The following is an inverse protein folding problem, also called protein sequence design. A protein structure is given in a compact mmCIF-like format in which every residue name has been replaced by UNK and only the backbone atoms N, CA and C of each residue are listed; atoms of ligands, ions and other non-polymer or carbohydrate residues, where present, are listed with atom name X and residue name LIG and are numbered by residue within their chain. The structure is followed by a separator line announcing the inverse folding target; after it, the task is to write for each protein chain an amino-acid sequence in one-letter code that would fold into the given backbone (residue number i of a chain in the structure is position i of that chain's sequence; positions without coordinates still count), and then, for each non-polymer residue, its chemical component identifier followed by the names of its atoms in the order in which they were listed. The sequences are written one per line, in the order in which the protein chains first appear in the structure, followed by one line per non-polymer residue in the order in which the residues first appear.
data_IF_487671036986
#
_entry.id   IF_487671036986
#
_cell.length_a   1.000
_cell.length_b   1.000
_cell.length_c   1.000
_cell.angle_alpha   90.00
_cell.angle_beta   90.00
_cell.angle_gamma   90.00
#
_symmetry.space_group_name_H-M   'P 1'
#
loop_
_entity.id
_entity.type
_entity.pdbx_description
1 polymer ?
#
# COMPACT_ATOMS: atom_id res chain seq x y z
N UNK A 1 44.11 -5.41 28.55
CA UNK A 1 43.72 -7.07 27.82
C UNK A 1 42.13 -7.61 28.02
N UNK A 2 41.59 -7.36 28.38
CA UNK A 2 40.26 -7.51 29.06
C UNK A 2 39.30 -7.41 28.03
N UNK A 3 39.07 -6.19 27.28
CA UNK A 3 38.25 -5.88 25.82
C UNK A 3 38.43 -6.56 24.81
N UNK A 4 39.58 -7.34 24.18
CA UNK A 4 40.29 -7.99 23.55
C UNK A 4 39.55 -9.75 23.70
N UNK A 5 39.17 -10.08 24.86
CA UNK A 5 38.99 -11.19 25.03
C UNK A 5 37.67 -11.60 24.62
N UNK A 6 36.97 -10.48 25.18
CA UNK A 6 35.73 -10.75 25.27
C UNK A 6 34.84 -10.43 23.79
N UNK A 7 35.17 -9.84 22.87
CA UNK A 7 34.96 -9.56 21.66
C UNK A 7 35.44 -10.93 21.01
N UNK A 8 36.39 -12.02 21.30
CA UNK A 8 36.73 -13.32 20.49
C UNK A 8 35.31 -14.13 21.20
N UNK A 9 35.12 -14.44 22.25
CA UNK A 9 33.90 -15.21 22.61
C UNK A 9 32.99 -14.72 21.77
N UNK A 10 32.17 -13.30 22.03
CA UNK A 10 31.32 -13.02 21.38
C UNK A 10 31.06 -13.76 20.31
N UNK A 11 32.50 -13.44 19.43
CA UNK A 11 32.36 -13.84 17.66
C UNK A 11 32.50 -15.50 17.97
N UNK A 12 33.16 -15.59 18.52
CA UNK A 12 33.06 -17.33 18.53
C UNK A 12 31.70 -17.76 18.94
N UNK A 13 30.62 -17.10 19.96
CA UNK A 13 29.28 -17.79 19.48
C UNK A 13 28.38 -17.60 18.50
N UNK A 14 28.72 -16.22 18.22
CA UNK A 14 27.98 -16.21 16.56
C UNK A 14 28.33 -16.63 16.19
N UNK A 15 29.67 -17.27 15.69
CA UNK A 15 30.25 -18.08 14.78
C UNK A 15 29.60 -19.47 14.92
N UNK A 16 29.56 -19.78 16.23
CA UNK A 16 29.01 -21.39 16.32
C UNK A 16 27.56 -21.42 15.91
N UNK A 17 26.63 -19.87 16.51
CA UNK A 17 25.15 -19.99 15.35
C UNK A 17 24.93 -20.29 14.38
N UNK A 18 25.80 -19.59 14.10
CA UNK A 18 25.57 -19.22 12.28
C UNK A 18 25.66 -20.38 11.36
N UNK A 19 26.87 -21.53 12.13
CA UNK A 19 27.31 -22.74 11.63
C UNK A 19 26.61 -23.79 11.88
N UNK A 20 25.80 -23.91 13.35
CA UNK A 20 24.93 -24.62 13.64
C UNK A 20 23.91 -25.06 12.54
N UNK A 21 24.16 -26.29 11.40
CA UNK A 21 22.99 -26.78 10.70
C UNK A 21 21.65 -26.73 11.23
N UNK A 22 20.60 -26.07 11.59
CA UNK A 22 19.56 -26.21 12.17
C UNK A 22 18.18 -26.57 11.03
N UNK A 23 17.92 -28.04 11.37
CA UNK A 23 17.46 -29.17 10.93
C UNK A 23 15.72 -28.17 10.62
N UNK A 24 15.09 -28.10 9.55
CA UNK A 24 13.93 -27.54 9.82
C UNK A 24 12.67 -29.01 8.97
N UNK A 25 12.22 -29.11 9.55
CA UNK A 25 11.38 -30.50 9.48
C UNK A 25 10.39 -29.79 8.01
N UNK A 26 10.13 -30.52 7.42
CA UNK A 26 8.52 -30.23 6.38
C UNK A 26 7.95 -31.35 7.15
N UNK A 27 6.53 -30.83 7.50
CA UNK A 27 5.17 -31.32 7.70
C UNK A 27 3.99 -31.60 6.72
N UNK A 28 3.29 -32.24 6.84
CA UNK A 28 2.57 -32.79 5.82
C UNK A 28 0.99 -32.92 6.70
N UNK A 29 0.18 -31.62 7.01
CA UNK A 29 -1.02 -31.26 7.97
C UNK A 29 -2.43 -31.08 6.96
N UNK A 30 -3.11 -31.61 7.42
CA UNK A 30 -4.57 -31.76 6.91
C UNK A 30 -4.99 -29.78 6.92
N UNK A 31 -5.17 -29.45 5.86
CA UNK A 31 -5.67 -28.39 6.11
C UNK A 31 -7.02 -27.74 6.48
N UNK A 32 -7.84 -28.51 7.23
CA UNK A 32 -8.94 -28.25 7.49
C UNK A 32 -8.79 -28.35 9.10
N UNK A 33 -7.36 -28.71 9.93
CA UNK A 33 -7.14 -28.33 10.78
C UNK A 33 -6.11 -26.83 11.19
N UNK A 34 -6.40 -26.28 9.86
CA UNK A 34 -5.50 -24.62 10.55
C UNK A 34 -6.78 -23.54 10.52
N UNK A 35 -5.80 -23.23 11.24
CA UNK A 35 -7.00 -22.32 12.05
C UNK A 35 -6.05 -20.17 11.56
N UNK A 36 -6.66 -20.10 10.90
CA UNK A 36 -6.12 -18.38 10.50
C UNK A 36 -7.00 -17.35 11.37
N UNK A 37 -6.10 -16.53 12.13
CA UNK A 37 -6.20 -15.60 12.74
C UNK A 37 -6.81 -14.07 12.41
N UNK A 38 -7.71 -13.93 12.33
CA UNK A 38 -8.73 -12.49 11.81
C UNK A 38 -7.37 -11.30 12.01
N UNK A 39 -7.29 -10.56 11.15
CA UNK A 39 -6.53 -9.47 11.42
C UNK A 39 -4.83 -9.42 11.52
N UNK A 40 -4.24 -10.73 11.71
CA UNK A 40 -3.25 -11.14 11.97
C UNK A 40 -2.47 -10.58 10.22
N UNK A 41 -2.69 -11.02 9.04
CA UNK A 41 -2.52 -10.44 8.44
C UNK A 41 -2.82 -9.71 7.81
N UNK A 42 -1.84 -8.42 7.05
CA UNK A 42 -2.29 -7.34 6.93
C UNK A 42 -2.71 -7.12 5.55
N UNK A 43 -2.73 -8.25 4.66
CA UNK A 43 -3.29 -8.44 2.95
C UNK A 43 -4.51 -8.52 3.51
N UNK A 44 -6.04 -7.72 2.31
CA UNK A 44 -6.92 -8.12 2.40
C UNK A 44 -7.69 -8.58 1.07
N UNK A 45 -7.03 -8.10 0.39
CA UNK A 45 -7.11 -9.16 -1.25
C UNK A 45 -6.09 -9.87 -2.09
N UNK A 46 -6.80 -10.94 -2.03
CA UNK A 46 -6.24 -12.06 -2.62
C UNK A 46 -6.74 -12.66 -4.09
N UNK A 47 -5.81 -12.25 -4.74
CA UNK A 47 -5.99 -12.53 -6.17
C UNK A 47 -5.49 -14.21 -6.46
N UNK A 48 -6.39 -14.64 -6.18
CA UNK A 48 -6.70 -16.54 -6.19
C UNK A 48 -6.73 -17.23 -7.30
N UNK A 49 -6.87 -17.12 -8.78
CA UNK A 49 -7.24 -17.67 -10.27
C UNK A 49 -6.17 -18.27 -10.67
N UNK A 50 -4.94 -17.32 -10.43
CA UNK A 50 -4.03 -18.14 -11.14
C UNK A 50 -3.21 -19.29 -10.11
N UNK A 51 -3.50 -19.13 -9.13
CA UNK A 51 -2.51 -19.23 -7.79
C UNK A 51 -2.90 -20.83 -7.61
N UNK A 52 -4.91 -20.81 -8.01
CA UNK A 52 -5.39 -22.22 -8.22
C UNK A 52 -5.06 -23.01 -9.49
N UNK A 53 -5.08 -22.69 -10.24
CA UNK A 53 -4.27 -23.15 -11.65
C UNK A 53 -3.28 -23.95 -11.38
N UNK A 54 -2.29 -22.75 -10.90
CA UNK A 54 -1.16 -23.68 -10.27
C UNK A 54 -1.11 -24.90 -9.08
N UNK A 55 -1.59 -24.40 -8.20
CA UNK A 55 -1.46 -25.53 -7.37
C UNK A 55 -2.36 -27.10 -7.74
N UNK A 56 -3.44 -26.77 -8.54
CA UNK A 56 -3.95 -27.94 -9.49
C UNK A 56 -3.55 -28.96 -10.62
N UNK A 57 -2.58 -28.04 -10.77
CA UNK A 57 -1.08 -28.32 -11.80
C UNK A 57 0.21 -28.94 -11.18
N UNK A 58 0.86 -28.66 -10.15
CA UNK A 58 1.98 -29.02 -9.53
C UNK A 58 2.07 -28.99 -8.00
N UNK A 59 0.70 -28.91 -7.21
CA UNK A 59 0.42 -28.63 -5.93
C UNK A 59 1.02 -27.85 -5.18
N UNK A 60 1.08 -27.77 -3.90
CA UNK A 60 1.87 -26.70 -3.41
C UNK A 60 2.90 -26.89 -2.95
N UNK A 61 3.71 -25.91 -3.61
CA UNK A 61 5.37 -26.07 -3.95
C UNK A 61 6.31 -25.85 -2.80
N UNK A 62 5.78 -24.51 -2.42
CA UNK A 62 6.18 -23.75 -0.61
C UNK A 62 5.61 -23.99 0.28
N UNK A 63 6.16 -24.67 0.95
CA UNK A 63 5.45 -24.74 3.07
C UNK A 63 4.64 -23.43 3.40
N UNK A 64 3.34 -23.54 4.21
CA UNK A 64 3.17 -23.16 4.74
C UNK A 64 4.12 -22.84 5.93
N UNK A 65 3.52 -21.97 7.21
CA UNK A 65 4.66 -21.39 8.43
C UNK A 65 3.11 -21.83 8.96
N UNK A 66 3.53 -22.89 10.22
CA UNK A 66 2.23 -22.93 11.07
C UNK A 66 3.05 -23.12 12.34
N UNK A 67 2.08 -22.49 13.29
CA UNK A 67 2.55 -22.74 15.15
C UNK A 67 1.24 -24.27 15.44
N UNK A 68 2.10 -24.87 15.96
CA UNK A 68 0.96 -25.93 16.38
C UNK A 68 0.60 -25.50 17.87
N UNK A 69 -0.54 -26.01 18.08
CA UNK A 69 -1.19 -25.77 19.38
C UNK A 69 -2.21 -26.63 19.60
N UNK A 70 -2.76 -26.96 20.93
CA UNK A 70 -4.07 -28.03 21.29
C UNK A 70 -5.11 -26.96 21.06
N UNK A 71 -5.94 -27.34 20.41
CA UNK A 71 -7.77 -26.76 21.14
C UNK A 71 -8.20 -26.82 22.40
N UNK A 72 -8.68 -25.77 23.10
CA UNK A 72 -9.03 -25.83 24.47
C UNK A 72 -10.22 -26.54 24.58
N UNK A 73 -11.10 -26.61 24.05
CA UNK A 73 -12.30 -27.49 24.05
C UNK A 73 -12.57 -29.11 23.22
N UNK A 74 -11.87 -28.86 22.53
CA UNK A 74 -11.43 -30.24 21.90
C UNK A 74 -10.33 -31.34 22.14
N UNK A 75 -9.45 -30.75 22.62
CA UNK A 75 -8.30 -31.60 22.55
C UNK A 75 -7.26 -31.43 21.68
N UNK A 76 -8.13 -31.69 20.24
CA UNK A 76 -7.53 -31.67 18.89
C UNK A 76 -6.08 -30.86 18.45
N UNK A 77 -4.99 -31.31 17.60
CA UNK A 77 -4.23 -30.71 17.45
C UNK A 77 -4.72 -29.72 16.48
N UNK A 78 -4.25 -28.77 16.31
CA UNK A 78 -4.71 -27.70 15.48
C UNK A 78 -3.21 -26.74 14.76
N UNK A 79 -3.27 -25.69 13.85
CA UNK A 79 -2.15 -25.33 13.69
C UNK A 79 -2.48 -23.68 13.22
N UNK A 80 -2.24 -22.88 14.31
CA UNK A 80 -2.15 -21.18 13.69
C UNK A 80 -1.49 -20.99 12.32
N UNK A 81 -1.76 -20.58 11.18
CA UNK A 81 -1.35 -20.13 10.07
C UNK A 81 -0.76 -18.83 10.33
N UNK A 82 1.06 -18.66 9.98
CA UNK A 82 1.61 -17.51 10.03
C UNK A 82 1.86 -17.09 9.01
N UNK A 83 2.23 -17.56 7.87
CA UNK A 83 2.94 -17.18 6.66
C UNK A 83 1.78 -18.45 5.66
N UNK A 84 1.87 -17.88 4.26
CA UNK A 84 1.70 -18.64 3.26
C UNK A 84 -0.13 -18.24 3.55
N UNK A 85 -0.83 -17.43 3.85
CA UNK A 85 -2.19 -17.28 3.74
C UNK A 85 -2.94 -17.39 2.15
N UNK A 86 -2.29 -16.97 1.04
CA UNK A 86 -2.81 -16.98 -0.20
C UNK A 86 -2.72 -18.47 -0.61
N UNK A 87 -2.16 -19.07 -0.28
CA UNK A 87 -1.84 -20.82 -0.76
C UNK A 87 -2.88 -21.51 0.10
N UNK A 88 -3.19 -21.31 1.36
CA UNK A 88 -3.97 -21.97 1.92
C UNK A 88 -5.31 -21.57 1.97
N UNK A 89 -5.85 -19.97 1.29
CA UNK A 89 -7.17 -19.95 0.61
C UNK A 89 -7.36 -20.43 -0.74
N UNK A 90 -5.96 -20.84 -1.51
CA UNK A 90 -6.48 -21.25 -2.83
C UNK A 90 -6.77 -22.58 -2.64
N UNK A 91 -6.02 -23.62 -1.54
CA UNK A 91 -6.30 -24.39 -0.88
C UNK A 91 -7.74 -25.09 -0.55
N UNK A 92 -8.02 -24.29 -0.13
CA UNK A 92 -9.59 -24.58 0.55
C UNK A 92 -10.45 -24.14 0.02
N UNK A 93 -9.99 -23.55 -1.09
CA UNK A 93 -11.37 -22.81 -2.30
C UNK A 93 -11.10 -23.95 -3.24
N UNK A 94 -10.32 -24.85 -3.58
CA UNK A 94 -10.00 -25.87 -4.15
C UNK A 94 -10.57 -27.34 -3.41
N UNK A 95 -10.75 -27.38 -2.67
CA UNK A 95 -11.22 -28.28 -1.69
C UNK A 95 -12.81 -27.93 -1.58
N UNK A 96 -13.45 -26.60 -1.82
CA UNK A 96 -14.83 -26.63 -2.03
C UNK A 96 -15.00 -26.58 -3.40
N UNK A 97 -14.44 -26.42 -4.37
CA UNK A 97 -14.57 -27.00 -5.61
C UNK A 97 -14.62 -28.67 -5.59
N UNK A 98 -14.38 -29.62 -4.97
CA UNK A 98 -14.19 -30.76 -4.97
C UNK A 98 -13.10 -31.49 -5.31
N UNK A 99 -11.79 -30.99 -5.25
CA UNK A 99 -10.59 -31.16 -5.23
C UNK A 99 -9.80 -32.52 -4.32
N UNK A 100 -9.55 -33.54 -4.12
CA UNK A 100 -9.10 -34.47 -3.12
C UNK A 100 -7.61 -33.94 -2.86
N UNK A 101 -7.20 -33.11 -1.69
CA UNK A 101 -6.14 -32.39 -1.57
C UNK A 101 -6.32 -32.75 0.25
N UNK A 102 -5.82 -33.95 0.45
CA UNK A 102 -5.54 -34.60 2.13
C UNK A 102 -4.48 -33.44 2.81
N UNK A 103 -3.51 -33.43 2.00
CA UNK A 103 -2.42 -32.67 2.95
C UNK A 103 -1.59 -31.94 2.29
N UNK A 104 -1.13 -30.74 2.80
CA UNK A 104 -0.18 -29.82 2.65
C UNK A 104 0.81 -29.52 3.62
N UNK A 105 1.58 -29.25 2.75
CA UNK A 105 3.66 -28.57 3.31
C UNK A 105 3.15 -27.49 4.55
N UNK A 106 4.15 -27.83 5.41
CA UNK A 106 4.20 -26.83 6.32
C UNK A 106 5.30 -26.88 7.29
N UNK A 107 5.71 -25.66 7.54
CA UNK A 107 6.89 -25.74 8.24
C UNK A 107 6.36 -25.28 10.09
N UNK A 108 7.29 -26.28 10.80
CA UNK A 108 6.50 -25.51 12.41
C UNK A 108 7.72 -24.16 12.80
N UNK A 109 6.56 -23.37 13.68
CA UNK A 109 7.21 -22.25 14.60
C UNK A 109 7.02 -22.84 15.76
N UNK A 110 8.24 -22.32 16.49
CA UNK A 110 8.07 -22.35 18.10
C UNK A 110 6.87 -21.95 18.70
N UNK A 111 6.12 -22.26 19.65
CA UNK A 111 4.97 -21.92 20.48
C UNK A 111 5.78 -20.74 21.12
N UNK A 112 6.52 -20.50 21.58
CA UNK A 112 6.41 -18.85 21.87
C UNK A 112 7.37 -18.27 21.21
N UNK A 113 7.27 -18.16 19.64
CA UNK A 113 7.31 -17.15 18.47
C UNK A 113 7.00 -15.73 19.22
N UNK A 114 7.19 -14.67 19.23
CA UNK A 114 6.54 -13.13 19.18
C UNK A 114 5.85 -13.20 18.03
N UNK A 115 4.48 -12.09 18.60
CA UNK A 115 3.69 -11.87 17.26
C UNK A 115 4.30 -10.63 16.52
N UNK A 116 5.02 -9.86 17.06
CA UNK A 116 5.73 -8.89 16.45
C UNK A 116 6.67 -9.40 15.55
N UNK A 117 7.76 -10.50 16.17
CA UNK A 117 9.14 -11.16 15.07
C UNK A 117 7.74 -12.03 13.79
N UNK A 118 7.12 -12.44 13.83
CA UNK A 118 6.01 -13.26 13.21
C UNK A 118 5.56 -12.41 12.16
N UNK A 119 5.01 -10.95 12.04
CA UNK A 119 4.50 -10.12 11.34
C UNK A 119 5.88 -9.30 10.48
N UNK A 120 7.39 -9.19 11.35
CA UNK A 120 8.00 -8.91 10.40
C UNK A 120 8.98 -9.74 9.26
N UNK A 121 8.47 -11.06 10.10
CA UNK A 121 9.02 -12.13 9.10
C UNK A 121 8.29 -12.66 7.58
N UNK A 122 7.04 -12.26 8.32
CA UNK A 122 5.75 -12.31 7.05
C UNK A 122 6.55 -11.26 5.92
N UNK A 123 6.67 -9.90 6.43
CA UNK A 123 7.02 -9.34 5.29
C UNK A 123 8.30 -9.20 4.41
N UNK A 124 9.26 -9.71 5.00
CA UNK A 124 10.52 -10.00 4.77
C UNK A 124 10.13 -11.02 3.96
N UNK A 125 9.89 -11.84 4.34
CA UNK A 125 9.45 -13.33 2.91
C UNK A 125 8.81 -13.09 2.08
N UNK A 126 7.91 -11.62 2.02
CA UNK A 126 6.86 -11.60 1.28
C UNK A 126 7.58 -11.24 -0.66
N UNK A 127 8.49 -12.49 -0.57
CA UNK A 127 9.27 -12.41 -2.24
C UNK A 127 8.03 -12.66 -3.73
N UNK A 128 6.94 -12.86 -3.13
CA UNK A 128 5.46 -12.82 -4.08
C UNK A 128 4.94 -11.48 -4.92
N UNK A 129 3.69 -11.31 -3.86
CA UNK A 129 2.59 -10.01 -4.00
C UNK A 129 3.51 -9.44 -3.47
N UNK A 130 4.23 -8.16 -3.59
CA UNK A 130 4.86 -6.96 -2.68
C UNK A 130 3.70 -6.39 -1.79
N UNK A 131 3.12 -6.38 -0.50
CA UNK A 131 2.81 -5.18 0.04
C UNK A 131 2.48 -4.10 -0.75
N UNK A 132 1.10 -3.64 -0.84
CA UNK A 132 0.93 -2.03 -1.05
C UNK A 132 1.22 -0.83 0.09
N UNK A 133 1.57 0.23 -0.13
CA UNK A 133 1.77 1.11 0.61
C UNK A 133 0.71 1.27 2.19
N UNK A 134 -0.51 1.05 1.38
CA UNK A 134 -1.77 1.14 2.38
C UNK A 134 -1.28 -0.18 3.53
N UNK A 135 -1.09 -1.06 3.18
CA UNK A 135 -1.21 -2.29 3.65
C UNK A 135 0.37 -2.38 4.64
N UNK A 136 1.07 -1.71 4.35
CA UNK A 136 2.34 -1.70 4.89
C UNK A 136 2.24 -0.61 6.12
N UNK A 137 1.10 0.73 5.75
CA UNK A 137 0.75 1.93 6.34
C UNK A 137 0.02 1.18 7.97
N UNK A 138 -1.06 0.30 7.79
CA UNK A 138 -1.81 -0.34 8.68
C UNK A 138 -0.94 -1.04 9.45
N UNK A 139 0.42 -1.87 9.00
CA UNK A 139 1.14 -2.66 9.99
C UNK A 139 1.80 -1.57 10.65
N UNK A 140 3.09 -0.98 10.18
CA UNK A 140 3.36 0.09 10.93
C UNK A 140 3.01 0.89 11.76
N UNK A 141 1.70 1.17 11.91
CA UNK A 141 0.48 1.67 12.57
C UNK A 141 0.19 0.81 13.94
N UNK A 142 0.20 -0.66 13.58
CA UNK A 142 0.10 -1.67 14.54
C UNK A 142 1.08 -1.61 15.49
N UNK A 143 1.97 -1.54 14.56
CA UNK A 143 3.72 -1.45 15.81
C UNK A 143 3.91 -0.70 17.04
N UNK A 144 2.92 0.42 16.58
CA UNK A 144 3.36 1.74 17.15
C UNK A 144 2.12 1.73 18.52
N UNK A 145 0.67 1.81 17.71
CA UNK A 145 -0.07 1.08 18.83
C UNK A 145 0.28 -0.26 19.86
N UNK A 146 0.75 -1.22 19.57
CA UNK A 146 0.59 -2.13 20.10
C UNK A 146 1.58 -2.65 20.79
N UNK A 147 2.92 -2.19 20.31
CA UNK A 147 4.27 -2.36 21.01
C UNK A 147 4.94 -0.71 21.11
N UNK A 148 4.54 0.23 21.00
CA UNK A 148 5.25 1.25 21.50
C UNK A 148 6.15 2.20 20.62
N UNK A 149 6.36 1.28 19.34
CA UNK A 149 7.55 1.85 18.81
C UNK A 149 7.67 3.12 17.70
N UNK A 150 8.71 3.74 17.66
CA UNK A 150 8.91 4.52 17.02
C UNK A 150 8.64 4.67 15.33
N UNK A 151 8.76 5.82 14.50
CA UNK A 151 8.97 5.72 12.95
C UNK A 151 10.06 4.83 12.59
N UNK A 152 11.40 5.22 13.71
CA UNK A 152 12.52 4.80 13.59
C UNK A 152 13.66 3.64 13.99
N UNK A 153 12.45 3.31 15.15
CA UNK A 153 12.80 1.49 15.34
C UNK A 153 11.76 0.85 14.31
N UNK A 154 10.91 1.55 14.03
CA UNK A 154 9.88 0.67 12.52
C UNK A 154 10.82 0.13 11.57
N UNK A 155 11.26 1.57 10.84
CA UNK A 155 12.14 1.51 9.98
C UNK A 155 13.50 0.49 9.77
N UNK A 156 14.19 0.37 10.89
CA UNK A 156 15.38 -0.30 11.30
C UNK A 156 14.93 -1.97 11.31
N UNK A 157 13.53 -2.10 12.03
CA UNK A 157 12.92 -3.36 12.00
C UNK A 157 12.93 -4.11 10.52
N UNK A 158 12.39 -2.98 9.82
CA UNK A 158 11.80 -3.54 8.57
C UNK A 158 12.57 -3.55 7.58
N UNK A 159 14.05 -2.71 7.83
CA UNK A 159 14.89 -2.54 6.84
C UNK A 159 14.17 -1.22 5.90
N UNK A 160 13.94 -0.24 6.14
CA UNK A 160 13.09 0.37 5.27
C UNK A 160 14.19 1.85 5.65
N UNK A 161 13.75 3.07 5.24
CA UNK A 161 14.39 4.47 5.58
C UNK A 161 13.30 5.05 6.27
N UNK A 162 13.50 5.74 7.33
CA UNK A 162 12.25 6.22 8.28
C UNK A 162 11.76 7.34 7.45
N UNK A 163 11.66 7.88 6.47
CA UNK A 163 10.93 8.72 5.39
C UNK A 163 9.96 7.87 4.80
N UNK A 164 10.18 6.52 4.57
CA UNK A 164 9.16 5.63 4.09
C UNK A 164 8.33 5.30 4.80
N UNK A 165 8.67 4.85 6.08
CA UNK A 165 7.51 4.53 6.98
C UNK A 165 6.77 5.53 7.62
N UNK A 166 7.04 6.85 7.35
CA UNK A 166 6.45 8.22 8.22
C UNK A 166 5.82 8.39 6.73
N UNK A 167 6.10 8.29 5.42
CA UNK A 167 5.24 8.55 4.15
C UNK A 167 4.22 7.66 3.90
N UNK A 168 4.49 6.34 4.58
CA UNK A 168 3.15 5.39 4.48
C UNK A 168 1.99 5.88 5.68
N UNK A 169 2.78 5.72 6.56
CA UNK A 169 1.79 6.11 7.81
C UNK A 169 0.81 7.35 7.65
N UNK A 170 1.13 8.46 6.81
CA UNK A 170 0.57 9.28 6.63
C UNK A 170 -0.52 9.28 5.66
N UNK A 171 -0.76 7.80 5.03
CA UNK A 171 -1.90 7.53 4.29
C UNK A 171 -3.19 7.33 5.61
N UNK A 172 -3.06 7.13 6.55
CA UNK A 172 -3.83 6.53 7.30
C UNK A 172 -4.84 8.05 7.64
N UNK A 173 -3.95 8.62 7.52
CA UNK A 173 -4.82 10.23 7.91
C UNK A 173 -5.71 10.85 6.79
N UNK A 174 -5.73 9.96 5.72
CA UNK A 174 -6.57 10.33 4.27
C UNK A 174 -8.20 9.85 4.56
N UNK A 175 -8.84 10.20 3.84
CA UNK A 175 -10.37 10.41 4.08
C UNK A 175 -10.55 8.49 4.24
N UNK A 176 -11.84 8.53 4.96
CA UNK A 176 -11.95 6.70 4.48
C UNK A 176 -12.07 5.93 3.50
N UNK A 177 -13.14 6.81 2.42
CA UNK A 177 -13.51 6.35 1.36
C UNK A 177 -12.18 6.07 0.51
N UNK A 178 -10.93 7.24 0.76
CA UNK A 178 -9.86 6.94 -0.01
C UNK A 178 -8.92 5.77 0.12
N UNK A 179 -9.02 5.86 1.80
CA UNK A 179 -8.21 4.40 2.18
C UNK A 179 -8.93 3.07 1.98
N UNK A 180 -10.41 3.17 1.68
CA UNK A 180 -10.85 1.62 1.37
C UNK A 180 -10.73 1.84 -0.16
N UNK A 181 -10.73 3.02 -1.61
CA UNK A 181 -10.59 2.90 -2.23
C UNK A 181 -9.13 1.86 -2.84
N UNK A 182 -8.05 2.79 -2.05
CA UNK A 182 -6.43 1.67 -2.07
C UNK A 182 -6.21 0.42 -1.98
N UNK A 183 -7.65 -0.02 -0.49
CA UNK A 183 -7.49 -0.99 -0.05
C UNK A 183 -7.84 -2.22 -0.97
N UNK A 184 -8.84 -1.45 -1.66
CA UNK A 184 -9.68 -2.22 -2.90
C UNK A 184 -8.45 -2.65 -4.39
N UNK A 185 -7.28 -1.45 -4.10
CA UNK A 185 -6.15 -1.09 -5.63
C UNK A 185 -7.09 -0.04 -6.30
N UNK A 186 -7.85 0.51 -6.08
CA UNK A 186 -8.67 1.08 -7.19
C UNK A 186 -7.72 2.49 -7.69
N UNK A 187 -6.76 2.70 -6.84
CA UNK A 187 -6.16 3.86 -6.58
C UNK A 187 -4.79 3.76 -6.07
N UNK A 188 -3.93 4.40 -6.77
CA UNK A 188 -2.48 4.22 -6.50
C UNK A 188 -2.35 5.26 -5.49
N UNK A 189 -1.35 4.94 -4.12
CA UNK A 189 -0.66 5.65 -3.16
C UNK A 189 -0.28 7.15 -3.64
N UNK A 190 0.49 7.25 -4.61
CA UNK A 190 1.00 8.42 -4.97
C UNK A 190 -0.12 8.89 -5.42
N UNK A 191 -1.14 8.65 -6.31
CA UNK A 191 -2.68 9.63 -7.01
C UNK A 191 -3.42 10.04 -5.75
N UNK A 192 -3.38 9.09 -4.44
CA UNK A 192 -4.02 9.19 -3.57
C UNK A 192 -3.53 10.94 -2.66
N UNK A 193 -2.31 10.70 -2.60
CA UNK A 193 -1.10 11.69 -2.07
C UNK A 193 -2.06 12.98 -2.78
N UNK A 194 -1.75 12.72 -3.92
CA UNK A 194 -1.56 13.73 -5.14
C UNK A 194 -3.02 14.90 -5.00
N UNK A 195 -3.80 13.50 -4.92
CA UNK A 195 -5.62 13.99 -4.66
C UNK A 195 -5.83 15.08 -3.47
N UNK A 196 -5.26 14.78 -2.14
CA UNK A 196 -5.49 15.07 -0.84
C UNK A 196 -4.39 16.46 -0.96
N UNK A 197 -3.64 16.16 -1.48
CA UNK A 197 -2.68 17.83 -1.20
C UNK A 197 -2.98 18.72 -2.24
N UNK A 198 -4.00 18.33 -3.24
CA UNK A 198 -4.78 19.42 -3.68
C UNK A 198 -5.77 20.26 -3.35
N UNK A 199 -6.39 19.38 -2.16
CA UNK A 199 -7.90 19.60 -2.16
C UNK A 199 -7.97 19.53 -0.19
N UNK A 200 -7.10 20.34 0.61
CA UNK A 200 -6.16 20.08 1.79
C UNK A 200 -7.36 19.97 2.57
N UNK A 201 -8.59 20.85 2.64
CA UNK A 201 -9.17 21.17 3.29
C UNK A 201 -10.47 20.82 2.96
N UNK A 202 -10.90 20.17 1.88
CA UNK A 202 -12.10 20.03 1.38
C UNK A 202 -12.16 18.30 0.88
N UNK A 203 -12.67 17.11 2.21
CA UNK A 203 -12.76 16.00 2.34
C UNK A 203 -13.34 15.41 1.00
N UNK A 204 -14.95 16.22 1.15
CA UNK A 204 -15.66 15.61 -0.05
C UNK A 204 -15.28 16.17 -1.41
N UNK A 205 -14.45 17.32 -1.74
CA UNK A 205 -13.79 17.52 -2.69
C UNK A 205 -12.75 16.60 -3.47
N UNK A 206 -11.87 16.11 -2.06
CA UNK A 206 -10.97 14.73 -2.66
C UNK A 206 -11.64 13.57 -2.55
N UNK A 207 -12.53 13.22 -2.39
CA UNK A 207 -13.69 12.09 -2.55
C UNK A 207 -14.09 11.85 -3.87
N UNK A 208 -14.67 13.09 -4.24
CA UNK A 208 -15.00 13.05 -5.62
C UNK A 208 -13.66 13.42 -6.74
N UNK A 209 -12.68 14.10 -6.16
CA UNK A 209 -11.50 13.99 -7.27
C UNK A 209 -10.75 12.63 -7.46
N UNK A 210 -11.36 11.46 -6.53
CA UNK A 210 -10.85 10.27 -6.47
C UNK A 210 -11.84 9.53 -7.19
N UNK A 211 -12.97 9.47 -6.77
CA UNK A 211 -14.04 8.69 -8.06
C UNK A 211 -13.59 9.08 -9.15
N UNK A 212 -13.93 10.50 -9.36
CA UNK A 212 -13.43 10.85 -10.82
C UNK A 212 -11.78 9.52 -11.65
N UNK A 213 -11.35 10.20 -11.06
CA UNK A 213 -9.95 9.21 -11.14
C UNK A 213 -9.98 7.38 -12.00
N UNK A 214 -10.47 7.36 -10.69
CA UNK A 214 -11.02 5.46 -10.98
C UNK A 214 -12.07 5.59 -11.97
N UNK A 215 -13.03 6.29 -12.06
CA UNK A 215 -14.14 6.16 -13.12
C UNK A 215 -13.29 6.17 -14.62
N UNK A 216 -12.46 6.80 -15.17
CA UNK A 216 -11.36 7.60 -16.17
C UNK A 216 -10.41 6.29 -16.43
N UNK A 217 -10.08 5.91 -14.84
CA UNK A 217 -9.16 4.47 -15.38
C UNK A 217 -10.10 3.30 -15.49
N UNK A 218 -11.06 3.06 -15.47
CA UNK A 218 -12.34 2.32 -15.80
C UNK A 218 -12.42 2.26 -17.23
N UNK A 219 -12.62 3.35 -17.28
CA UNK A 219 -12.75 3.72 -18.86
C UNK A 219 -11.82 3.38 -19.71
N UNK A 220 -10.64 3.83 -19.21
CA UNK A 220 -9.56 3.35 -19.99
C UNK A 220 -9.05 1.79 -19.78
N UNK A 221 -9.94 0.81 -19.17
CA UNK A 221 -9.70 -0.93 -18.86
C UNK A 221 -8.46 -1.08 -18.12
N UNK A 222 -8.26 -0.16 -16.78
CA UNK A 222 -7.25 -0.20 -15.87
C UNK A 222 -7.70 -0.62 -14.72
N UNK A 223 -7.54 -1.42 -14.14
CA UNK A 223 -7.72 -1.75 -12.71
C UNK A 223 -7.65 -0.72 -11.78
N UNK A 224 -6.43 -0.41 -11.93
CA UNK A 224 -6.21 0.98 -10.86
C UNK A 224 -5.96 2.11 -11.53
N UNK A 225 -6.51 3.41 -10.92
CA UNK A 225 -5.86 4.75 -11.24
C UNK A 225 -4.70 5.09 -11.04
N UNK A 226 -3.85 5.79 -11.69
CA UNK A 226 -2.87 6.37 -11.69
C UNK A 226 -2.56 7.75 -11.54
N UNK A 227 -1.30 8.42 -11.24
CA UNK A 227 -1.94 10.34 -11.59
C UNK A 227 -2.26 10.91 -12.98
N UNK A 228 -1.91 9.82 -13.91
CA UNK A 228 -2.24 10.05 -15.61
C UNK A 228 -3.87 10.07 -15.24
N UNK A 229 -4.15 9.80 -14.46
CA UNK A 229 -6.09 9.08 -14.55
C UNK A 229 -7.24 10.28 -14.19
N UNK A 230 -5.83 11.59 -13.07
CA UNK A 230 -6.66 12.19 -12.41
C UNK A 230 -6.46 13.82 -13.42
N UNK A 231 -8.43 14.39 -13.34
CA UNK A 231 -8.33 15.19 -14.75
C UNK A 231 -7.68 16.53 -14.88
N UNK A 232 -7.36 16.82 -16.12
CA UNK A 232 -6.16 17.43 -16.54
C UNK A 232 -6.88 18.93 -15.71
N UNK A 233 -7.78 19.52 -15.28
CA UNK A 233 -8.05 20.86 -14.60
C UNK A 233 -7.18 20.71 -12.93
N UNK A 234 -7.04 19.36 -12.57
CA UNK A 234 -6.40 19.63 -11.50
C UNK A 234 -4.76 19.35 -11.77
N UNK A 235 -4.41 18.96 -12.87
CA UNK A 235 -3.35 18.92 -13.15
C UNK A 235 -2.66 20.17 -13.50
N UNK A 236 -3.28 20.82 -14.09
CA UNK A 236 -3.00 22.23 -14.49
C UNK A 236 -3.30 22.98 -13.29
N UNK A 237 -4.03 23.23 -12.57
CA UNK A 237 -3.94 24.28 -11.45
C UNK A 237 -2.75 23.46 -10.56
N UNK A 238 -2.27 22.25 -10.09
CA UNK A 238 -1.20 21.55 -9.70
C UNK A 238 0.11 22.53 -10.48
N UNK A 239 0.68 22.33 -11.76
CA UNK A 239 1.49 22.91 -12.48
C UNK A 239 1.72 24.44 -12.02
N UNK A 240 0.91 25.01 -11.78
CA UNK A 240 0.36 26.75 -11.72
C UNK A 240 0.84 26.98 -10.36
N UNK A 241 0.37 26.39 -9.55
CA UNK A 241 1.13 26.21 -7.73
C UNK A 241 2.24 25.65 -7.34
N UNK A 242 2.69 24.49 -8.33
CA UNK A 242 4.46 24.23 -8.13
C UNK A 242 5.34 25.85 -8.51
N UNK A 243 4.73 26.07 -10.29
CA UNK A 243 5.37 26.78 -10.56
C UNK A 243 5.35 28.14 -9.67
N UNK A 244 3.99 28.81 -9.02
CA UNK A 244 4.04 29.93 -8.23
C UNK A 244 4.99 29.62 -6.65
N UNK A 245 5.30 28.68 -6.49
CA UNK A 245 6.05 28.03 -4.78
C UNK A 245 7.39 28.32 -5.52
N UNK A 246 8.10 27.61 -6.63
CA UNK A 246 9.02 28.09 -7.34
C UNK A 246 9.27 29.17 -7.35
N UNK A 247 8.72 30.39 -8.19
CA UNK A 247 8.60 31.71 -7.90
C UNK A 247 8.91 32.35 -6.87
N UNK A 248 8.35 31.91 -5.95
CA UNK A 248 8.75 32.64 -4.71
C UNK A 248 9.85 32.09 -4.34
N UNK A 249 10.52 30.82 -4.48
CA UNK A 249 12.05 30.97 -3.92
C UNK A 249 12.77 32.03 -4.59
N UNK A 250 12.56 31.76 -5.93
CA UNK A 250 13.54 32.40 -6.88
C UNK A 250 13.60 34.07 -6.24
N UNK A 251 12.18 34.68 -6.18
CA UNK A 251 12.04 35.92 -5.45
C UNK A 251 12.83 36.11 -3.72
N UNK A 252 12.59 35.29 -3.57
CA UNK A 252 13.54 35.25 -1.75
C UNK A 252 15.14 35.14 -2.10
N UNK A 253 15.32 34.47 -2.94
CA UNK A 253 17.01 34.45 -3.45
C UNK A 253 17.45 35.41 -3.85
N UNK A 254 16.57 36.20 -4.87
CA UNK A 254 16.81 37.49 -5.17
C UNK A 254 16.62 38.79 -4.61
N UNK A 255 16.11 38.87 -3.07
CA UNK A 255 16.58 39.81 -2.10
C UNK A 255 17.64 39.60 -1.84
N UNK A 256 18.56 38.29 -1.99
CA UNK A 256 19.32 38.36 -0.87
C UNK A 256 21.04 39.08 -2.53
N UNK A 257 20.55 39.25 -3.51
CA UNK A 257 21.23 40.04 -4.35
C UNK A 257 21.47 41.42 -4.28
N UNK A 258 22.41 41.64 -4.37
CA UNK A 258 22.60 43.22 -4.23
C UNK A 258 23.00 43.70 -5.63
N UNK A 259 22.33 44.59 -6.52
CA UNK A 259 22.40 45.68 -7.45
C UNK A 259 21.20 45.82 -8.33
N UNK A 260 21.66 46.97 -9.44
CA UNK A 260 20.45 47.27 -10.19
C UNK A 260 19.56 46.48 -11.28
N UNK A 261 20.39 45.11 -11.82
CA UNK A 261 19.69 44.05 -12.09
C UNK A 261 18.73 42.90 -11.04
N UNK A 262 18.95 43.28 -9.95
CA UNK A 262 17.94 42.29 -8.77
C UNK A 262 16.48 43.32 -8.88
N UNK A 263 16.81 44.37 -9.12
CA UNK A 263 15.19 45.03 -9.22
C UNK A 263 14.58 44.55 -10.27
N UNK A 264 15.44 44.50 -11.66
CA UNK A 264 14.64 44.63 -12.70
C UNK A 264 13.73 42.66 -13.18
N UNK A 265 14.65 42.28 -12.35
CA UNK A 265 14.34 40.34 -12.70
C UNK A 265 13.76 40.20 -11.27
N UNK A 266 13.56 40.89 -9.94
CA UNK A 266 12.39 40.74 -9.16
C UNK A 266 11.36 41.23 -9.69
N UNK A 267 11.03 42.18 -10.25
CA UNK A 267 10.04 42.97 -11.10
C UNK A 267 9.27 41.85 -12.23
N UNK A 268 9.89 41.19 -12.48
CA UNK A 268 10.29 40.46 -13.77
C UNK A 268 9.00 39.04 -13.42
N UNK A 269 9.79 38.91 -12.10
CA UNK A 269 9.44 37.43 -11.29
C UNK A 269 7.62 37.89 -11.03
N UNK A 270 7.90 38.82 -10.66
CA UNK A 270 6.42 39.28 -9.62
C UNK A 270 5.34 39.51 -10.53
N UNK A 271 5.87 39.56 -12.16
CA UNK A 271 4.62 39.91 -13.46
C UNK A 271 4.41 38.77 -13.81
N UNK A 272 5.82 37.89 -13.53
CA UNK A 272 5.17 36.30 -13.96
C UNK A 272 4.30 35.60 -12.35
N UNK A 273 4.07 35.97 -11.37
CA UNK A 273 3.83 35.59 -10.51
C UNK A 273 2.42 35.42 -10.50
N UNK A 274 1.90 37.07 -10.92
CA UNK A 274 0.49 37.71 -10.79
C UNK A 274 -0.11 36.89 -12.71
N UNK A 275 0.72 36.79 -13.74
CA UNK A 275 -0.03 36.06 -14.71
C UNK A 275 -0.35 34.36 -13.99
N UNK A 276 0.69 33.72 -13.44
CA UNK A 276 0.45 32.31 -12.87
C UNK A 276 -1.10 32.56 -12.31
N UNK A 277 -1.41 33.80 -11.31
CA UNK A 277 -2.93 33.73 -10.84
C UNK A 277 -4.12 33.52 -11.65
N UNK A 278 -3.63 34.49 -12.71
CA UNK A 278 -4.93 34.82 -14.12
C UNK A 278 -5.09 33.02 -14.83
N UNK A 279 -4.07 32.46 -15.34
CA UNK A 279 -3.73 31.58 -15.88
C UNK A 279 -4.78 30.32 -14.69
N UNK A 280 -4.51 30.47 -13.54
CA UNK A 280 -5.29 29.64 -12.55
C UNK A 280 -6.57 29.14 -12.27
N UNK A 281 -6.85 31.16 -12.86
CA UNK A 281 -8.23 31.60 -12.47
C UNK A 281 -9.10 30.86 -14.18
N UNK A 282 -8.38 30.76 -14.42
CA UNK A 282 -8.95 30.71 -16.25
C UNK A 282 -8.66 28.80 -16.30
N UNK A 283 -7.81 28.49 -15.64
CA UNK A 283 -8.34 26.86 -15.61
C UNK A 283 -8.95 26.28 -15.09
N UNK A 284 -9.26 26.93 -14.04
CA UNK A 284 -10.39 26.58 -12.89
C UNK A 284 -11.68 26.49 -13.50
N UNK A 285 -11.83 27.99 -14.55
CA UNK A 285 -13.13 28.43 -15.38
C UNK A 285 -13.02 27.32 -16.74
N UNK A 286 -12.15 26.75 -17.20
CA UNK A 286 -12.12 25.79 -18.00
C UNK A 286 -12.46 24.35 -18.04
N UNK A 287 -12.52 24.01 -16.85
CA UNK A 287 -12.78 23.17 -16.68
C UNK A 287 -14.60 22.85 -16.83
N UNK A 288 -14.75 21.54 -17.07
CA UNK A 288 -15.98 21.13 -18.43
C UNK A 288 -17.00 21.17 -17.30
N UNK A 289 -18.01 21.97 -17.25
CA UNK A 289 -18.95 22.47 -16.65
C UNK A 289 -19.71 21.11 -16.35
N UNK A 290 -20.31 20.20 -15.74
CA UNK A 290 -20.27 19.03 -15.42
C UNK A 290 -21.44 18.80 -16.61
N UNK A 291 -21.04 17.67 -17.46
CA UNK A 291 -22.50 17.28 -18.55
C UNK A 291 -23.72 17.12 -18.01
N UNK A 292 -24.33 17.92 -18.10
CA UNK A 292 -25.80 17.65 -17.57
C UNK A 292 -26.10 16.02 -17.55
N UNK A 293 -26.35 15.09 -16.47
CA UNK A 293 -26.77 13.59 -16.52
C UNK A 293 -27.65 13.27 -18.19
N UNK A 294 -27.17 12.05 -18.52
CA UNK A 294 -27.83 11.80 -19.88
C UNK A 294 -29.42 11.69 -19.69
N UNK A 295 -29.77 12.42 -20.57
CA UNK A 295 -31.75 12.34 -20.64
C UNK A 295 -31.86 10.91 -20.76
N UNK A 296 -32.70 10.47 -20.14
CA UNK A 296 -33.54 9.50 -19.58
C UNK A 296 -33.51 8.94 -21.05
N UNK A 297 -33.66 7.54 -21.19
CA UNK A 297 -33.58 6.77 -22.15
C UNK A 297 -35.48 7.13 -23.06
N UNK A 298 -36.08 7.94 -22.37
CA UNK A 298 -37.49 8.06 -23.05
C UNK A 298 -37.40 9.47 -23.95
N UNK A 299 -36.14 10.10 -23.95
CA UNK A 299 -36.25 11.15 -25.10
C UNK A 299 -35.81 11.00 -26.44
N UNK A 300 -35.01 9.51 -26.71
CA UNK A 300 -34.24 8.99 -27.86
C UNK A 300 -34.88 7.99 -28.26
N UNK A 301 -36.24 8.01 -27.96
CA UNK A 301 -37.56 6.79 -29.39
C UNK A 301 -37.82 7.74 -29.72
N UNK A 302 -38.08 9.54 -29.28
CA UNK A 302 -39.20 10.16 -30.61
C UNK A 302 -38.15 10.72 -31.29
N UNK A 303 -37.09 10.67 -31.67
CA UNK A 303 -36.28 11.20 -32.84
C UNK A 303 -35.95 9.91 -33.69
N UNK A 304 -36.24 8.57 -33.51
CA UNK A 304 -36.17 7.52 -34.26
C UNK A 304 -37.47 7.02 -35.49
N UNK A 305 -39.15 8.50 -35.10
CA UNK A 305 -40.12 7.91 -36.00
C UNK A 305 -40.28 8.80 -36.60
N UNK A 306 -39.22 10.61 -36.62
CA UNK A 306 -39.47 10.84 -38.08
C UNK A 306 -38.72 11.24 -39.21
N UNK A 307 -37.91 10.25 -39.02
CA UNK A 307 -36.77 9.95 -40.17
C UNK A 307 -37.23 8.79 -41.54
#
# INVERSE_FOLDING_TARGET
METMANNNVANNVMNNELNATKRTDIYQIDPRNIVVVEGFNARKNFDLDELKEQIRKVGVLNPITVIPFKDKETGAEKYRLVDGERRYRAVMALLAEGEDIKRIKAMYLPKGTKEEDLLIQQLLKNTGKQFSEIEMAKLFNRFKEQWGYTQTEIADKFCKKTSFVSRCMALLDFPADIIAMMERGEISADTARQIVSQNKDDEDAQVEAADKAVKTAKAKGKKTATTKDIPVNVQAANLIAKIRKDLKKYATLMDSLDGENAEVMMTNAINVYDQTAEWENAAKELAPKAVSEPQTAEEVNEVEKVA
#
